data_IF_912221759227
#
_entry.id   IF_912221759227
#
_cell.length_a   1.000
_cell.length_b   1.000
_cell.length_c   1.000
_cell.angle_alpha   90.00
_cell.angle_beta   90.00
_cell.angle_gamma   90.00
#
_symmetry.space_group_name_H-M   'P 1'
#
loop_
_entity.id
_entity.type
_entity.pdbx_description
1 polymer ?
#
# COMPACT_ATOMS: atom_id res chain seq x y z
N UNK A 1 -28.99 1.91 -3.13
CA UNK A 1 -27.75 2.10 -2.06
C UNK A 1 -27.38 0.82 -1.39
N UNK A 2 -28.62 -0.19 -1.80
CA UNK A 2 -28.25 -1.17 -0.92
C UNK A 2 -27.22 -2.51 -1.53
N UNK A 3 -26.81 -2.70 -2.78
CA UNK A 3 -26.18 -3.47 -3.74
C UNK A 3 -24.30 -3.14 -3.38
N UNK A 4 -23.90 -1.74 -4.04
CA UNK A 4 -22.61 -1.23 -3.06
C UNK A 4 -21.97 -1.60 -1.68
N UNK A 5 -23.39 -1.44 -0.91
CA UNK A 5 -23.54 -1.73 0.56
C UNK A 5 -22.97 -3.31 0.87
N UNK A 6 -23.49 -4.34 -0.39
CA UNK A 6 -22.92 -6.06 -0.19
C UNK A 6 -22.14 -6.23 -0.10
N UNK A 7 -21.08 -5.85 -1.41
CA UNK A 7 -19.95 -5.99 -1.65
C UNK A 7 -19.16 -5.24 -0.71
N UNK A 8 -19.23 -4.07 -0.29
CA UNK A 8 -18.17 -3.38 0.68
C UNK A 8 -18.01 -4.22 1.63
N UNK A 9 -19.78 -4.82 2.62
CA UNK A 9 -20.07 -5.55 3.36
C UNK A 9 -18.91 -7.31 3.31
N UNK A 10 -18.84 -8.02 1.95
CA UNK A 10 -18.82 -9.30 1.60
C UNK A 10 -16.64 -9.11 1.57
N UNK A 11 -16.13 -7.99 1.00
CA UNK A 11 -15.05 -7.45 1.11
C UNK A 11 -14.46 -7.09 2.36
N UNK A 12 -15.17 -7.06 2.86
CA UNK A 12 -14.71 -6.57 4.59
C UNK A 12 -14.53 -7.69 5.30
N UNK A 13 -15.80 -9.05 5.18
CA UNK A 13 -15.74 -10.77 5.65
C UNK A 13 -14.80 -10.85 5.26
N UNK A 14 -13.74 -10.79 3.87
CA UNK A 14 -12.83 -11.43 2.97
C UNK A 14 -12.60 -10.50 2.00
N UNK A 15 -11.27 -9.37 2.64
CA UNK A 15 -10.57 -8.62 1.33
C UNK A 15 -10.21 -9.09 0.47
N UNK A 16 -9.64 -10.47 0.34
CA UNK A 16 -9.26 -11.53 -0.23
C UNK A 16 -9.73 -12.61 -1.24
N UNK A 17 -10.87 -12.27 -1.37
CA UNK A 17 -12.33 -12.48 -2.60
C UNK A 17 -11.96 -11.93 -3.70
N UNK A 18 -11.28 -12.34 -4.86
CA UNK A 18 -10.68 -11.68 -6.00
C UNK A 18 -11.90 -12.33 -7.28
N UNK A 19 -12.64 -13.23 -6.24
CA UNK A 19 -14.36 -13.49 -6.98
C UNK A 19 -15.03 -12.49 -6.98
N UNK A 20 -15.32 -11.84 -5.85
CA UNK A 20 -16.15 -10.64 -4.87
C UNK A 20 -15.83 -9.30 -5.87
N UNK A 21 -14.20 -9.07 -5.69
CA UNK A 21 -13.72 -7.62 -6.18
C UNK A 21 -14.03 -7.60 -7.76
N UNK A 22 -13.88 -8.62 -8.67
CA UNK A 22 -14.21 -8.68 -9.85
C UNK A 22 -15.62 -8.74 -10.07
N UNK A 23 -16.62 -9.01 -10.12
CA UNK A 23 -18.02 -8.72 -9.70
C UNK A 23 -18.37 -7.45 -9.33
N UNK A 24 -17.86 -6.62 -8.43
CA UNK A 24 -17.94 -5.60 -8.03
C UNK A 24 -17.72 -4.77 -9.16
N UNK A 25 -16.01 -5.04 -9.88
CA UNK A 25 -15.69 -4.30 -10.60
C UNK A 25 -16.55 -4.34 -12.03
N UNK A 26 -17.19 -5.04 -12.33
CA UNK A 26 -17.52 -5.08 -13.24
C UNK A 26 -19.42 -4.08 -13.23
N UNK A 27 -19.89 -4.47 -11.95
CA UNK A 27 -20.89 -3.98 -11.52
C UNK A 27 -20.39 -1.88 -11.33
N UNK A 28 -19.57 -1.70 -10.93
CA UNK A 28 -18.96 -0.44 -10.67
C UNK A 28 -18.71 0.38 -12.29
N UNK A 29 -18.10 -0.61 -13.15
CA UNK A 29 -18.38 -0.48 -14.89
C UNK A 29 -19.79 0.36 -15.55
N UNK A 30 -20.61 -0.74 -14.81
CA UNK A 30 -21.74 -0.32 -15.56
C UNK A 30 -22.49 0.96 -14.86
N UNK A 31 -21.90 1.12 -13.47
CA UNK A 31 -22.53 2.74 -13.41
C UNK A 31 -21.59 3.68 -13.23
N UNK A 32 -20.60 3.88 -14.23
CA UNK A 32 -19.91 4.42 -15.08
C UNK A 32 -18.77 4.91 -14.01
N UNK A 33 -18.19 4.10 -12.90
CA UNK A 33 -17.17 4.08 -12.06
C UNK A 33 -16.41 3.76 -12.64
N UNK A 34 -15.77 3.98 -13.79
CA UNK A 34 -14.55 3.32 -14.46
C UNK A 34 -12.82 3.20 -13.52
N UNK A 35 -12.76 4.52 -13.17
CA UNK A 35 -11.36 4.13 -12.36
C UNK A 35 -11.61 3.48 -11.25
N UNK A 36 -12.29 3.47 -10.33
CA UNK A 36 -12.78 2.41 -9.50
C UNK A 36 -12.51 0.90 -9.65
N UNK A 37 -13.69 0.94 -10.50
CA UNK A 37 -13.66 -0.85 -11.13
C UNK A 37 -12.12 -1.33 -12.06
N UNK A 38 -11.40 -0.35 -12.36
CA UNK A 38 -9.85 -0.67 -12.57
C UNK A 38 -9.09 -0.94 -11.59
N UNK A 39 -9.44 0.00 -10.44
CA UNK A 39 -8.44 -0.25 -9.46
C UNK A 39 -9.32 -1.33 -8.26
N UNK A 40 -10.29 -1.69 -8.33
CA UNK A 40 -10.62 -2.70 -7.78
C UNK A 40 -10.07 -3.98 -9.00
N UNK A 41 -9.78 -4.45 -10.23
CA UNK A 41 -9.42 -5.21 -10.82
C UNK A 41 -7.69 -5.47 -10.34
N UNK A 42 -7.31 -4.38 -10.24
CA UNK A 42 -5.49 -4.68 -10.06
C UNK A 42 -5.37 -4.60 -8.42
N UNK A 43 -6.32 -4.86 -7.72
CA UNK A 43 -6.05 -4.84 -6.39
C UNK A 43 -5.44 -5.88 -5.49
N UNK A 44 -5.94 -7.36 -6.29
CA UNK A 44 -5.26 -8.78 -5.82
C UNK A 44 -3.68 -8.19 -5.81
N UNK A 45 -3.25 -8.14 -7.43
CA UNK A 45 -1.89 -8.16 -7.57
C UNK A 45 -1.33 -7.05 -7.06
N UNK A 46 -1.82 -5.76 -6.36
CA UNK A 46 -1.11 -5.06 -5.86
C UNK A 46 -1.12 -5.04 -4.47
N UNK A 47 -2.02 -6.31 -3.94
CA UNK A 47 -1.66 -6.44 -2.01
C UNK A 47 -0.92 -7.28 -2.46
N UNK A 48 -0.63 -8.03 -3.24
CA UNK A 48 0.18 -9.69 -3.36
C UNK A 48 1.47 -8.98 -3.46
N UNK A 49 1.84 -8.04 -4.22
CA UNK A 49 3.19 -7.39 -4.53
C UNK A 49 3.60 -7.01 -2.84
N UNK A 50 2.57 -5.92 -2.57
CA UNK A 50 2.73 -5.75 -0.89
C UNK A 50 3.02 -6.13 0.15
N UNK A 51 2.51 -7.74 -0.16
CA UNK A 51 2.74 -8.58 0.96
C UNK A 51 4.06 -9.60 0.98
N UNK A 52 4.29 -9.19 -0.36
CA UNK A 52 5.99 -9.90 -1.05
C UNK A 52 6.83 -8.73 -0.80
N UNK A 53 6.55 -7.82 -1.01
CA UNK A 53 7.71 -6.71 -0.70
C UNK A 53 7.97 -6.92 0.87
N UNK A 54 6.94 -7.02 2.05
CA UNK A 54 7.07 -6.77 3.45
C UNK A 54 7.89 -7.90 3.56
N UNK A 55 7.29 -9.54 3.24
CA UNK A 55 7.97 -10.75 3.54
C UNK A 55 9.46 -10.70 3.47
N UNK A 56 10.09 -10.24 1.75
CA UNK A 56 11.46 -9.77 1.51
C UNK A 56 12.34 -8.72 2.27
N UNK A 57 11.92 -8.02 2.65
CA UNK A 57 12.62 -7.12 3.52
C UNK A 57 12.64 -6.84 4.95
N UNK A 58 11.77 -7.72 5.51
CA UNK A 58 11.68 -8.13 6.85
C UNK A 58 12.38 -8.82 7.29
N UNK A 59 13.97 -9.37 7.70
CA UNK A 59 14.36 -9.52 8.19
C UNK A 59 14.53 -10.38 9.41
N UNK A 60 14.18 -9.25 10.50
CA UNK A 60 13.80 -9.26 11.58
C UNK A 60 15.00 -9.29 12.26
N UNK A 61 15.10 -9.88 14.06
CA UNK A 61 15.87 -9.75 14.62
C UNK A 61 17.48 -11.48 14.75
N UNK A 62 18.40 -10.80 14.77
CA UNK A 62 19.69 -11.99 14.22
C UNK A 62 20.71 -11.33 15.09
N UNK A 63 21.58 -12.26 15.17
CA UNK A 63 22.96 -11.76 16.01
C UNK A 63 23.51 -10.73 15.67
N UNK A 64 23.34 -10.35 15.07
CA UNK A 64 24.08 -9.11 14.35
C UNK A 64 23.25 -7.60 14.95
N UNK A 65 22.10 -7.71 14.84
CA UNK A 65 21.34 -6.80 15.05
C UNK A 65 19.88 -7.29 15.76
N UNK A 66 20.03 -7.61 17.35
CA UNK A 66 19.16 -8.28 18.26
C UNK A 66 17.64 -8.15 18.23
N UNK A 67 17.67 -6.56 17.79
CA UNK A 67 16.61 -5.29 17.81
C UNK A 67 15.89 -4.81 16.74
N UNK A 68 16.46 -5.63 15.64
CA UNK A 68 15.94 -4.76 14.58
C UNK A 68 14.54 -5.23 14.28
N UNK A 69 13.45 -3.82 14.21
CA UNK A 69 12.13 -4.12 14.06
C UNK A 69 11.63 -4.65 12.82
N UNK A 70 10.59 -5.15 12.90
CA UNK A 70 9.78 -6.05 12.02
C UNK A 70 8.57 -5.36 11.39
N UNK A 71 8.47 -5.10 10.14
CA UNK A 71 6.98 -3.85 9.80
C UNK A 71 5.76 -5.11 9.44
N UNK A 72 4.53 -5.09 10.46
CA UNK A 72 4.02 -5.49 9.37
C UNK A 72 3.44 -5.36 8.12
N UNK A 73 2.52 -5.99 7.67
CA UNK A 73 1.79 -5.47 6.49
C UNK A 73 1.16 -3.92 6.48
N UNK A 74 0.17 -4.79 8.08
CA UNK A 74 -0.99 -3.54 8.33
C UNK A 74 -0.06 -2.07 8.77
N UNK A 75 1.55 -2.34 9.67
CA UNK A 75 1.94 -1.08 9.37
C UNK A 75 2.76 -0.36 8.15
N UNK A 76 3.04 -1.25 7.52
CA UNK A 76 3.44 -0.67 6.25
C UNK A 76 2.60 0.15 5.42
N UNK A 77 1.18 -0.29 5.67
CA UNK A 77 0.07 0.57 5.05
C UNK A 77 -0.41 1.76 6.03
N UNK A 78 -0.33 1.63 7.12
CA UNK A 78 -0.01 3.17 7.91
C UNK A 78 1.03 3.97 7.97
N UNK A 79 2.67 3.33 7.62
CA UNK A 79 3.23 4.43 7.01
C UNK A 79 3.49 5.15 6.28
N UNK A 80 2.84 4.39 5.41
CA UNK A 80 2.31 5.18 3.98
C UNK A 80 1.17 6.37 4.09
N UNK A 81 0.15 6.00 5.05
CA UNK A 81 -0.81 7.03 5.16
C UNK A 81 0.20 8.49 5.98
N UNK A 82 0.83 7.56 6.84
CA UNK A 82 1.71 8.95 7.57
C UNK A 82 2.55 9.75 6.83
N UNK A 83 3.16 8.93 5.71
CA UNK A 83 3.83 9.50 4.73
C UNK A 83 3.26 10.68 3.60
N UNK A 84 1.85 10.33 3.40
CA UNK A 84 0.87 10.88 2.15
C UNK A 84 0.38 12.18 3.73
N UNK A 85 0.05 12.32 4.84
CA UNK A 85 -0.43 13.18 5.48
C UNK A 85 0.48 14.25 6.22
N UNK A 86 2.51 13.78 5.94
CA UNK A 86 3.03 14.63 6.09
C UNK A 86 3.80 15.04 4.75
N UNK A 87 3.29 14.75 3.88
CA UNK A 87 4.09 15.29 2.79
C UNK A 87 3.86 16.73 2.52
N UNK A 88 5.22 17.42 1.87
CA UNK A 88 5.43 18.27 2.06
C UNK A 88 6.28 18.82 0.49
N UNK A 89 6.86 20.18 0.15
CA UNK A 89 7.71 19.73 -0.84
C UNK A 89 9.11 19.39 -1.14
N UNK A 90 9.29 18.75 -0.14
CA UNK A 90 10.77 17.49 -0.09
C UNK A 90 9.94 16.14 -0.49
N UNK A 91 9.01 15.87 -0.36
CA UNK A 91 8.62 14.44 -0.83
C UNK A 91 7.52 13.88 0.32
N UNK A 92 7.86 12.35 0.75
CA UNK A 92 7.42 11.50 1.80
C UNK A 92 8.53 11.24 3.02
N UNK A 93 8.51 11.11 3.41
CA UNK A 93 9.37 11.07 4.40
C UNK A 93 8.63 9.44 5.04
N UNK A 94 9.20 8.09 5.47
CA UNK A 94 8.94 7.36 6.39
C UNK A 94 9.75 7.09 7.72
N UNK A 95 9.43 6.63 8.53
CA UNK A 95 10.02 6.39 9.32
C UNK A 95 10.08 4.57 9.84
N UNK A 96 11.14 4.25 8.85
CA UNK A 96 10.76 2.69 9.36
C UNK A 96 11.96 1.96 10.72
N UNK A 97 11.62 2.91 11.35
CA UNK A 97 13.02 2.65 12.75
C UNK A 97 14.29 2.44 12.90
N UNK A 98 14.95 0.85 13.20
CA UNK A 98 16.16 0.09 12.79
C UNK A 98 16.57 -0.94 11.65
N UNK A 99 15.07 -0.80 10.80
CA UNK A 99 14.85 -1.84 10.10
C UNK A 99 15.33 -0.58 8.68
N UNK A 100 16.92 -1.01 8.56
CA UNK A 100 17.55 -0.40 7.34
C UNK A 100 17.46 -1.25 6.07
N UNK A 101 16.84 -2.38 6.32
CA UNK A 101 16.84 -3.30 5.02
C UNK A 101 15.48 -2.68 4.59
N UNK A 102 14.23 -2.93 5.51
CA UNK A 102 12.87 -2.19 4.76
C UNK A 102 13.26 -0.55 4.22
N UNK A 103 14.07 0.03 4.91
CA UNK A 103 14.21 1.26 4.67
C UNK A 103 15.04 1.75 2.98
N UNK A 104 16.38 1.01 2.79
CA UNK A 104 16.54 0.63 1.34
C UNK A 104 15.86 0.29 0.25
N UNK A 105 15.28 -0.60 0.79
CA UNK A 105 14.40 -1.10 0.33
C UNK A 105 12.71 -0.50 -0.59
N UNK A 106 12.49 0.65 0.32
CA UNK A 106 11.06 1.84 -0.10
C UNK A 106 11.67 2.79 -0.64
N UNK A 107 13.25 3.23 -0.57
CA UNK A 107 13.35 4.43 -1.18
C UNK A 107 13.98 3.33 -3.05
N UNK A 108 14.34 2.34 -2.93
CA UNK A 108 15.18 1.70 -4.09
C UNK A 108 13.63 1.36 -4.98
N UNK A 109 12.08 0.94 -4.57
CA UNK A 109 11.26 0.85 -5.24
C UNK A 109 10.30 1.63 -5.24
N UNK A 110 10.12 3.00 -4.90
CA UNK A 110 9.42 3.84 -4.03
C UNK A 110 8.09 4.01 -5.51
N UNK A 111 8.32 4.27 -6.59
CA UNK A 111 7.37 4.20 -7.79
C UNK A 111 6.39 3.11 -7.51
N UNK A 112 7.07 2.08 -7.35
CA UNK A 112 6.21 0.91 -7.24
C UNK A 112 5.35 0.51 -6.10
N UNK A 113 6.25 0.42 -4.99
CA UNK A 113 5.46 0.96 -3.71
C UNK A 113 4.55 1.93 -3.70
N UNK A 114 4.20 2.83 -4.46
CA UNK A 114 3.37 4.05 -3.52
C UNK A 114 1.82 3.45 -5.03
N UNK A 115 2.18 2.94 -6.28
CA UNK A 115 1.43 1.94 -7.16
C UNK A 115 0.75 1.45 -6.62
N UNK A 116 1.36 0.33 -5.84
CA UNK A 116 0.73 -0.85 -5.25
C UNK A 116 -0.31 -0.48 -4.05
N UNK A 117 0.78 0.59 -2.93
CA UNK A 117 -0.03 1.26 -2.09
C UNK A 117 -1.26 2.34 -2.20
N UNK A 118 -1.64 3.09 -3.23
CA UNK A 118 -2.32 3.80 -3.77
C UNK A 118 -3.62 2.84 -4.34
N UNK A 119 -3.42 1.82 -5.09
CA UNK A 119 -4.37 0.94 -5.26
C UNK A 119 -5.21 0.20 -4.49
N UNK A 120 -4.32 -0.13 -3.05
CA UNK A 120 -4.71 -1.24 -2.51
C UNK A 120 -5.40 -0.31 -1.47
N UNK A 121 -4.91 1.18 -0.96
CA UNK A 121 -5.63 1.97 0.13
C UNK A 121 -6.72 2.70 -0.38
N UNK A 122 -6.80 2.60 -2.00
CA UNK A 122 -7.93 3.97 -2.26
C UNK A 122 -7.54 5.25 -2.29
N UNK A 123 -6.56 5.47 -1.89
CA UNK A 123 -5.92 6.89 -1.05
C UNK A 123 -5.26 7.70 -2.04
N UNK A 124 -5.22 8.50 -3.22
CA UNK A 124 -4.68 9.29 -4.19
C UNK A 124 -3.36 10.08 -3.32
N UNK A 125 -2.29 9.77 -4.22
CA UNK A 125 -1.15 10.67 -3.45
C UNK A 125 -1.64 11.46 -4.19
N UNK A 126 -0.45 12.42 -3.63
CA UNK A 126 -0.32 13.99 -3.97
C UNK A 126 -0.03 14.49 -5.58
N UNK A 127 0.23 15.14 -5.92
CA UNK A 127 0.89 15.32 -7.36
C UNK A 127 2.33 15.51 -7.19
N UNK A 128 3.32 14.68 -8.08
CA UNK A 128 4.62 15.07 -8.02
C UNK A 128 4.81 13.68 -6.67
N UNK A 129 4.27 12.99 -6.04
CA UNK A 129 4.76 12.71 -5.04
C UNK A 129 6.17 11.20 -4.85
N UNK A 130 4.75 10.62 -6.67
CA UNK A 130 5.96 9.74 -6.64
C UNK A 130 6.86 9.95 -7.41
N UNK A 131 6.97 11.17 -8.24
CA UNK A 131 8.46 11.55 -8.93
C UNK A 131 9.31 12.16 -8.11
N UNK A 132 8.99 12.77 -7.01
CA UNK A 132 9.75 13.64 -6.05
C UNK A 132 9.51 12.67 -4.76
N UNK A 133 9.84 11.16 -4.56
CA UNK A 133 10.11 10.62 -3.65
C UNK A 133 11.84 10.98 -2.94
N UNK A 134 11.38 12.09 -2.13
CA UNK A 134 12.54 12.22 -1.43
C UNK A 134 12.32 11.77 0.07
N UNK A 135 13.41 10.21 -0.02
CA UNK A 135 13.29 9.52 0.94
C UNK A 135 14.03 9.70 1.94
N UNK A 136 13.67 10.15 3.11
CA UNK A 136 14.11 11.46 4.55
C UNK A 136 13.74 10.18 5.25
N UNK A 137 14.59 8.92 5.75
CA UNK A 137 14.94 8.04 6.73
C UNK A 137 15.14 9.11 7.85
N UNK A 138 13.65 9.57 8.68
CA UNK A 138 13.74 9.99 9.84
C UNK A 138 14.79 9.32 10.89
N UNK A 139 15.85 8.56 11.12
CA UNK A 139 16.57 8.16 11.83
C UNK A 139 16.89 8.66 13.41
#
# INVERSE_FOLDING_TARGET
>A
MIERDAFLAALAENEDDTTTRLVYADWLDEQGEHDEADRQRKWPAAKEWLVGFCAANNHGPDEEDPYEWVISYADLLELGREAVAGADKDGFGFSCGNNMTMCDALRDNSAEFWRNWSIVTGVPLPPGGAERGGFHCAC
#
